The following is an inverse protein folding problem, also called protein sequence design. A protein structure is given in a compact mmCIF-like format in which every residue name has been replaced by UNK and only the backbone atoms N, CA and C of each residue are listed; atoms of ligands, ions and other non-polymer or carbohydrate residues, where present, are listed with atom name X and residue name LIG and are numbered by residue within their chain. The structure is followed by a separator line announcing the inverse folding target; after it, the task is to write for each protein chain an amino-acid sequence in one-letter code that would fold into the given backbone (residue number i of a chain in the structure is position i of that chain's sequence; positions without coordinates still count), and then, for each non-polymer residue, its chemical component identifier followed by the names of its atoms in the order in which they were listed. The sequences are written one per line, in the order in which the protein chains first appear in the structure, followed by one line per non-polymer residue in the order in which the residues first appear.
data_IF_002131609596
#
_entry.id   IF_002131609596
#
_cell.length_a   1.000
_cell.length_b   1.000
_cell.length_c   1.000
_cell.angle_alpha   90.00
_cell.angle_beta   90.00
_cell.angle_gamma   90.00
#
_symmetry.space_group_name_H-M   'P 1'
#
loop_
_entity.id
_entity.type
_entity.pdbx_description
1 polymer ?
#
# COMPACT_ATOMS: atom_id res chain seq x y z
N UNK A 1 24.06 19.99 1.58
CA UNK A 1 23.18 18.91 2.31
C UNK A 1 21.79 18.70 1.07
N UNK A 2 21.60 19.21 0.50
CA UNK A 2 20.16 19.13 -0.35
C UNK A 2 20.71 17.56 -1.55
N UNK A 3 21.81 17.94 -1.95
CA UNK A 3 22.48 16.73 -2.79
C UNK A 3 22.65 15.71 -2.05
N UNK A 4 23.32 15.47 -0.85
CA UNK A 4 23.49 14.40 -0.07
C UNK A 4 21.78 13.30 0.58
N UNK A 5 20.58 14.12 0.56
CA UNK A 5 19.68 13.83 0.15
C UNK A 5 19.38 13.37 -0.75
N UNK A 6 19.32 13.60 -1.67
CA UNK A 6 18.70 13.26 -3.06
C UNK A 6 19.73 11.79 -3.36
N UNK A 7 21.00 11.53 -3.03
CA UNK A 7 21.98 10.29 -3.16
C UNK A 7 21.28 9.04 -2.30
N UNK A 8 20.72 9.81 -1.13
CA UNK A 8 20.59 8.52 0.19
C UNK A 8 19.19 8.25 -0.54
N UNK A 9 18.28 9.10 -1.33
CA UNK A 9 16.93 8.91 -1.17
C UNK A 9 17.31 7.39 -2.91
N UNK A 10 18.24 7.90 -3.44
CA UNK A 10 18.64 6.87 -4.76
C UNK A 10 18.74 5.44 -3.99
N UNK A 11 19.96 5.99 -2.82
CA UNK A 11 20.43 4.49 -2.33
C UNK A 11 19.13 3.41 -1.49
N UNK A 12 18.76 4.48 -1.02
CA UNK A 12 17.31 3.61 -0.35
C UNK A 12 16.46 2.71 -1.57
N UNK A 13 16.32 3.12 -2.58
CA UNK A 13 15.51 3.19 -3.77
C UNK A 13 16.04 1.74 -4.33
N UNK A 14 17.54 1.79 -4.61
CA UNK A 14 18.45 0.77 -5.13
C UNK A 14 18.19 -0.31 -4.23
N UNK A 15 18.49 -0.03 -2.92
CA UNK A 15 18.28 -1.08 -1.88
C UNK A 15 17.25 -1.80 -1.78
N UNK A 16 16.49 -1.32 -2.06
CA UNK A 16 14.55 -1.66 -1.54
C UNK A 16 14.37 -1.85 -2.98
N UNK A 17 14.63 -1.76 -4.41
CA UNK A 17 14.14 -2.56 -5.48
C UNK A 17 15.17 -3.83 -5.90
N UNK A 18 16.77 -3.52 -4.95
CA UNK A 18 17.35 -5.02 -5.63
C UNK A 18 16.83 -6.24 -4.01
N UNK A 19 16.02 -5.95 -2.79
CA UNK A 19 15.48 -6.83 -2.41
C UNK A 19 14.29 -7.29 -2.74
N UNK A 20 13.48 -6.16 -3.45
CA UNK A 20 12.22 -6.43 -4.14
C UNK A 20 12.20 -7.36 -5.13
N UNK A 21 12.94 -7.30 -5.68
CA UNK A 21 13.67 -8.22 -7.29
C UNK A 21 14.17 -9.25 -6.73
N UNK A 22 15.03 -9.53 -5.76
CA UNK A 22 15.51 -10.62 -5.31
C UNK A 22 14.58 -11.62 -5.01
N UNK A 23 13.43 -11.67 -4.53
CA UNK A 23 12.20 -11.85 -4.40
C UNK A 23 12.04 -12.53 -5.31
N UNK A 24 11.66 -12.09 -7.12
CA UNK A 24 11.74 -13.26 -8.32
C UNK A 24 12.27 -14.62 -8.42
N UNK A 25 13.10 -14.65 -7.39
CA UNK A 25 13.44 -16.19 -7.75
C UNK A 25 12.60 -17.29 -7.04
N UNK A 26 11.61 -17.00 -6.27
CA UNK A 26 10.77 -17.84 -5.33
C UNK A 26 9.67 -18.02 -5.83
N UNK A 27 9.11 -17.25 -7.17
CA UNK A 27 7.82 -17.85 -8.06
C UNK A 27 6.28 -18.04 -7.28
N UNK A 28 6.66 -17.16 -6.11
CA UNK A 28 5.21 -17.61 -5.16
C UNK A 28 3.47 -16.91 -5.50
N UNK A 29 3.55 -15.54 -6.14
CA UNK A 29 2.56 -14.88 -6.57
C UNK A 29 2.73 -14.92 -7.92
N UNK A 30 1.90 -15.95 -8.63
CA UNK A 30 0.87 -15.73 -9.86
C UNK A 30 0.39 -14.62 -9.15
N UNK A 31 -0.07 -13.57 -10.09
CA UNK A 31 -1.35 -12.84 -9.42
C UNK A 31 -2.71 -13.29 -9.65
N UNK A 32 -3.06 -13.32 -8.48
CA UNK A 32 -4.60 -13.76 -7.77
C UNK A 32 -5.57 -13.06 -8.42
N UNK A 33 -6.73 -12.68 -8.87
CA UNK A 33 -7.96 -11.94 -9.36
C UNK A 33 -7.74 -10.76 -9.30
N UNK A 34 -7.36 -10.35 -9.07
CA UNK A 34 -7.16 -9.04 -7.97
C UNK A 34 -6.38 -7.92 -8.89
N UNK A 35 -5.30 -8.79 -9.38
CA UNK A 35 -3.72 -8.13 -9.98
C UNK A 35 -4.00 -8.12 -11.43
N UNK A 36 -5.09 -9.31 -11.77
CA UNK A 36 -5.16 -9.91 -13.53
C UNK A 36 -5.88 -8.73 -14.03
N UNK A 37 -6.84 -7.81 -13.80
CA UNK A 37 -7.37 -6.21 -14.71
C UNK A 37 -5.80 -5.44 -14.90
N UNK A 38 -5.02 -5.64 -13.80
CA UNK A 38 -3.91 -4.46 -14.30
C UNK A 38 -2.55 -4.87 -14.83
N UNK A 39 -3.15 -6.35 -15.10
CA UNK A 39 -1.96 -7.68 -15.89
C UNK A 39 -1.99 -7.24 -17.37
N UNK A 40 -3.28 -7.36 -17.86
CA UNK A 40 -4.25 -7.59 -18.99
C UNK A 40 -4.39 -6.18 -19.49
N UNK A 41 -4.21 -4.98 -18.71
CA UNK A 41 -4.52 -3.88 -19.28
C UNK A 41 -3.59 -3.19 -20.38
N UNK A 42 -2.00 -3.71 -20.83
CA UNK A 42 -1.56 -2.99 -21.68
C UNK A 42 -1.91 -3.48 -23.00
N UNK A 43 -2.04 -4.96 -22.80
CA UNK A 43 -2.37 -6.29 -23.44
C UNK A 43 -3.92 -6.21 -24.38
N UNK A 44 -5.04 -5.46 -23.54
CA UNK A 44 -6.24 -4.88 -23.58
C UNK A 44 -6.52 -3.66 -24.54
N UNK A 45 -5.48 -2.52 -23.78
CA UNK A 45 -4.93 -1.15 -24.77
C UNK A 45 -4.54 -1.60 -26.51
N UNK A 46 -3.63 -2.38 -26.46
CA UNK A 46 -2.87 -2.64 -27.61
C UNK A 46 -3.93 -3.58 -28.55
N UNK A 47 -4.87 -4.90 -28.32
CA UNK A 47 -5.49 -5.46 -28.83
C UNK A 47 -7.15 -4.56 -29.78
N UNK A 48 -7.62 -3.51 -28.02
CA UNK A 48 -8.68 -3.32 -28.51
C UNK A 48 -8.49 -1.90 -28.67
N UNK A 49 -7.58 -0.98 -28.24
CA UNK A 49 -7.49 0.17 -28.76
C UNK A 49 -8.29 1.18 -27.90
N UNK A 50 -8.32 1.07 -26.59
CA UNK A 50 -9.12 1.54 -25.64
C UNK A 50 -9.22 0.19 -24.22
N UNK A 51 -9.67 0.81 -22.98
CA UNK A 51 -9.90 0.25 -22.00
C UNK A 51 -10.49 -0.81 -21.79
N UNK A 52 -11.75 -1.19 -22.67
CA UNK A 52 -12.01 -2.42 -22.29
C UNK A 52 -11.52 -3.49 -22.62
N UNK A 53 -11.58 -4.60 -22.02
CA UNK A 53 -10.98 -6.13 -21.52
C UNK A 53 -12.04 -7.52 -22.53
N UNK A 54 -12.52 -6.25 -23.89
CA UNK A 54 -12.80 -7.64 -24.82
C UNK A 54 -12.17 -8.68 -25.18
N UNK A 55 -12.72 -9.97 -25.22
CA UNK A 55 -11.75 -11.41 -25.37
C UNK A 55 -10.30 -11.67 -24.36
N UNK A 56 -10.78 -11.08 -23.23
CA UNK A 56 -9.77 -11.43 -22.23
C UNK A 56 -11.07 -11.51 -20.76
N UNK A 57 -12.08 -11.76 -21.17
CA UNK A 57 -12.85 -12.51 -20.02
C UNK A 57 -12.66 -13.75 -20.14
N UNK A 58 -12.36 -14.50 -18.88
CA UNK A 58 -12.69 -15.81 -18.51
C UNK A 58 -14.15 -16.29 -17.54
N UNK A 59 -15.22 -17.16 -17.92
CA UNK A 59 -16.06 -17.69 -17.67
C UNK A 59 -16.25 -17.51 -15.91
N UNK A 60 -16.67 -16.84 -15.26
CA UNK A 60 -16.51 -16.89 -13.45
C UNK A 60 -15.67 -15.81 -13.02
N UNK A 61 -15.68 -15.08 -14.23
CA UNK A 61 -13.87 -14.28 -13.39
C UNK A 61 -14.76 -12.72 -13.02
N UNK A 62 -14.70 -13.06 -11.58
CA UNK A 62 -15.58 -12.34 -10.86
C UNK A 62 -14.84 -10.82 -11.28
N UNK A 63 -13.36 -10.16 -11.80
CA UNK A 63 -12.76 -9.69 -11.91
C UNK A 63 -12.67 -8.48 -12.85
N UNK A 64 -13.76 -8.62 -13.82
CA UNK A 64 -14.68 -8.06 -15.10
C UNK A 64 -15.85 -8.16 -14.50
N UNK A 65 -16.80 -7.34 -15.45
CA UNK A 65 -18.36 -6.80 -15.69
C UNK A 65 -18.74 -6.27 -16.83
N UNK A 66 -19.44 -6.64 -17.49
CA UNK A 66 -20.07 -6.45 -18.48
C UNK A 66 -21.20 -5.12 -18.15
N UNK A 67 -20.88 -4.37 -19.39
CA UNK A 67 -21.26 -2.72 -19.09
C UNK A 67 -21.54 -2.08 -20.56
N UNK A 68 -22.95 -2.07 -20.86
CA UNK A 68 -22.88 -2.00 -22.42
C UNK A 68 -22.61 -2.83 -23.39
N UNK A 69 -22.61 -4.49 -22.73
CA UNK A 69 -21.89 -5.25 -24.07
C UNK A 69 -20.30 -5.57 -24.20
N UNK A 70 -19.69 -4.74 -22.89
CA UNK A 70 -18.26 -4.43 -23.39
C UNK A 70 -17.76 -5.37 -21.57
N UNK A 71 -16.29 -5.61 -21.66
CA UNK A 71 -15.89 -6.04 -20.51
C UNK A 71 -15.07 -5.13 -20.21
N UNK A 72 -15.67 -4.43 -19.06
CA UNK A 72 -15.00 -3.51 -17.79
C UNK A 72 -14.29 -3.91 -16.73
N UNK A 73 -12.71 -3.85 -16.41
CA UNK A 73 -12.21 -4.25 -14.78
C UNK A 73 -13.44 -3.41 -13.68
N UNK A 74 -13.36 -4.46 -12.94
CA UNK A 74 -14.05 -4.33 -11.79
C UNK A 74 -13.08 -3.71 -10.66
N UNK A 75 -11.46 -3.62 -11.13
CA UNK A 75 -10.61 -2.76 -10.23
C UNK A 75 -10.23 -1.42 -10.89
N UNK A 76 -9.79 -0.34 -9.75
CA UNK A 76 -9.30 0.39 -10.63
C UNK A 76 -8.05 0.62 -11.88
N UNK A 77 -8.31 1.35 -12.22
CA UNK A 77 -7.32 0.52 -14.02
C UNK A 77 -6.41 1.35 -13.79
N UNK A 78 -5.83 2.46 -12.67
CA UNK A 78 -4.38 3.30 -12.40
C UNK A 78 -3.36 1.89 -12.02
N UNK A 79 -3.34 1.01 -11.69
CA UNK A 79 -2.27 -0.09 -11.47
C UNK A 79 -1.96 -0.52 -12.90
N UNK A 80 -2.93 -0.65 -14.25
CA UNK A 80 -2.32 -1.18 -15.01
C UNK A 80 -1.28 -0.46 -16.12
N UNK A 81 -1.62 0.82 -15.38
CA UNK A 81 -0.94 1.80 -16.59
C UNK A 81 0.73 1.75 -16.00
N UNK A 82 1.08 1.15 -14.89
CA UNK A 82 2.27 1.19 -14.46
C UNK A 82 3.05 0.13 -14.96
N UNK A 83 2.48 -1.50 -15.31
CA UNK A 83 2.68 -2.44 -16.32
C UNK A 83 3.40 -1.86 -17.82
N UNK A 84 2.77 -0.35 -18.26
CA UNK A 84 2.77 -0.50 -19.89
C UNK A 84 4.62 -0.47 -20.17
N UNK A 85 5.35 0.67 -19.05
CA UNK A 85 6.79 0.27 -19.74
C UNK A 85 7.33 -0.95 -19.71
N UNK A 86 7.14 -2.24 -18.53
CA UNK A 86 7.46 -3.06 -18.72
C UNK A 86 7.41 -4.25 -19.94
N UNK A 87 5.81 -3.73 -20.20
CA UNK A 87 5.33 -4.61 -21.02
C UNK A 87 6.23 -3.92 -22.48
N UNK A 88 5.72 -2.88 -22.50
CA UNK A 88 6.97 -2.29 -24.03
C UNK A 88 8.28 -2.77 -24.38
N UNK A 89 9.15 -2.57 -23.31
CA UNK A 89 10.63 -3.47 -23.23
C UNK A 89 10.47 -5.00 -23.22
N UNK A 90 9.49 -6.12 -22.95
CA UNK A 90 9.31 -7.00 -22.97
C UNK A 90 8.97 -7.32 -24.25
N UNK A 91 7.93 -6.36 -25.14
CA UNK A 91 7.82 -6.45 -26.31
C UNK A 91 9.19 -6.84 -27.33
N UNK A 92 9.69 -5.23 -27.01
CA UNK A 92 10.93 -4.79 -28.22
C UNK A 92 11.58 -6.11 -27.68
N UNK A 93 11.65 -6.67 -26.62
CA UNK A 93 12.86 -7.90 -26.48
C UNK A 93 12.62 -9.09 -27.04
N UNK A 94 10.76 -9.34 -27.72
CA UNK A 94 10.64 -10.47 -28.08
C UNK A 94 10.32 -11.29 -26.77
N UNK A 95 9.98 -11.12 -25.98
CA UNK A 95 9.63 -12.22 -24.73
C UNK A 95 8.03 -12.29 -24.87
N UNK A 96 7.86 -13.48 -24.75
CA UNK A 96 6.20 -13.65 -24.69
C UNK A 96 5.65 -13.71 -23.45
N UNK A 97 4.25 -13.05 -23.94
CA UNK A 97 3.37 -12.17 -22.89
C UNK A 97 2.25 -13.13 -22.14
N UNK A 98 2.52 -14.88 -21.99
CA UNK A 98 1.65 -15.24 -21.59
C UNK A 98 1.57 -14.85 -20.37
N UNK A 99 0.82 -16.18 -19.13
CA UNK A 99 -0.01 -15.43 -17.73
C UNK A 99 1.57 -15.43 -16.57
N UNK A 100 2.62 -16.46 -17.05
CA UNK A 100 3.85 -16.21 -15.88
C UNK A 100 4.34 -15.35 -16.52
N UNK A 101 4.82 -14.92 -17.64
CA UNK A 101 5.79 -13.66 -18.04
C UNK A 101 4.79 -12.19 -17.59
N UNK A 102 3.72 -12.31 -17.72
CA UNK A 102 2.79 -10.89 -17.51
C UNK A 102 3.17 -11.01 -15.51
N UNK A 103 2.77 -12.34 -15.07
CA UNK A 103 2.68 -11.85 -13.30
C UNK A 103 4.63 -11.52 -12.97
N UNK A 104 5.24 -11.97 -13.89
CA UNK A 104 6.47 -11.08 -13.76
C UNK A 104 6.62 -9.89 -13.94
N UNK A 105 6.30 -9.08 -15.17
CA UNK A 105 6.40 -8.17 -15.44
C UNK A 105 5.73 -7.24 -14.54
N UNK A 106 4.38 -7.56 -13.70
CA UNK A 106 3.78 -6.83 -13.20
C UNK A 106 4.49 -7.22 -11.68
N UNK A 107 5.09 -8.35 -11.16
CA UNK A 107 5.88 -8.15 -9.92
C UNK A 107 7.10 -6.94 -10.36
N UNK A 108 7.60 -7.00 -11.62
CA UNK A 108 8.72 -5.82 -11.56
C UNK A 108 8.36 -4.89 -11.33
N UNK A 109 7.31 -4.63 -12.33
CA UNK A 109 6.73 -2.71 -12.35
C UNK A 109 5.96 -2.62 -10.73
N UNK A 110 5.40 -3.50 -10.00
CA UNK A 110 5.57 -3.00 -8.43
C UNK A 110 6.69 -3.28 -7.62
N UNK A 111 7.53 -3.90 -7.91
CA UNK A 111 8.63 -3.49 -7.12
C UNK A 111 9.20 -2.07 -7.62
N UNK A 112 9.77 -1.66 -8.44
CA UNK A 112 9.97 -0.33 -8.93
C UNK A 112 9.36 0.71 -8.66
N UNK A 113 7.68 0.90 -8.48
CA UNK A 113 6.88 1.62 -8.17
C UNK A 113 7.37 1.92 -6.36
N UNK A 114 7.15 0.17 -5.70
CA UNK A 114 7.17 0.25 -4.59
C UNK A 114 8.51 1.07 -3.62
N UNK A 115 9.47 0.59 -4.83
CA UNK A 115 10.62 1.04 -4.36
C UNK A 115 11.17 2.70 -4.37
N UNK A 116 10.47 3.33 -5.35
CA UNK A 116 9.94 4.51 -5.91
C UNK A 116 9.15 5.29 -4.52
N UNK A 117 8.64 4.65 -3.83
CA UNK A 117 7.79 5.76 -2.86
C UNK A 117 8.68 4.86 -1.33
N UNK A 118 9.56 4.20 -1.36
CA UNK A 118 10.29 4.37 -0.20
C UNK A 118 11.12 5.46 0.11
N UNK A 119 11.80 6.03 -1.78
CA UNK A 119 12.79 6.74 -1.87
C UNK A 119 12.00 8.43 -1.37
N UNK A 120 10.99 8.53 -2.25
CA UNK A 120 10.01 9.63 -1.34
C UNK A 120 9.77 9.83 0.09
N UNK A 121 9.35 8.46 0.58
CA UNK A 121 9.38 8.34 2.10
C UNK A 121 10.31 8.76 2.85
N UNK A 122 11.37 8.67 2.09
CA UNK A 122 12.04 8.95 3.05
C UNK A 122 12.60 10.56 2.93
N UNK A 123 12.27 11.18 1.77
CA UNK A 123 12.40 12.74 1.73
C UNK A 123 11.55 13.41 2.55
N UNK A 124 10.07 12.85 2.28
CA UNK A 124 9.28 13.40 3.29
C UNK A 124 9.80 13.14 5.40
N UNK A 125 10.20 12.05 5.33
CA UNK A 125 10.94 11.86 6.89
C UNK A 125 12.26 12.67 7.25
N UNK A 126 12.85 12.91 6.31
CA UNK A 126 13.61 13.61 6.07
C UNK A 126 13.40 15.25 6.49
N UNK A 127 12.19 15.57 6.34
CA UNK A 127 11.60 17.11 6.66
C UNK A 127 10.95 17.31 8.40
N UNK A 128 10.47 16.01 9.29
CA UNK A 128 10.30 16.25 9.77
C UNK A 128 10.85 15.60 11.16
N UNK A 129 12.00 14.54 11.02
CA UNK A 129 12.86 14.04 11.81
C UNK A 129 14.41 14.10 11.50
N UNK A 130 15.37 13.86 12.89
CA UNK A 130 17.24 13.53 11.88
C UNK A 130 16.86 12.49 11.37
N UNK A 131 18.38 12.68 10.29
CA UNK A 131 18.61 12.29 9.61
C UNK A 131 18.49 10.43 9.87
N UNK A 132 19.12 10.27 10.97
CA UNK A 132 19.16 8.93 11.78
C UNK A 132 17.81 7.95 11.78
N UNK A 133 17.19 8.67 11.82
CA UNK A 133 15.94 8.63 12.57
C UNK A 133 14.82 8.22 11.32
N UNK A 134 15.10 9.22 10.36
CA UNK A 134 14.83 9.18 8.85
C UNK A 134 15.36 7.75 7.81
N UNK A 135 16.50 7.62 7.86
CA UNK A 135 17.19 6.25 7.58
C UNK A 135 16.34 4.86 8.45
N UNK A 136 16.36 4.86 9.22
CA UNK A 136 16.07 3.75 10.26
C UNK A 136 14.50 3.94 10.21
N UNK A 137 13.53 4.48 9.95
CA UNK A 137 12.23 4.44 10.07
C UNK A 137 11.94 3.83 8.38
N UNK A 138 12.39 4.71 7.40
CA UNK A 138 12.56 4.27 5.93
C UNK A 138 13.30 3.00 5.83
N UNK A 139 14.03 2.87 5.88
CA UNK A 139 14.00 0.97 6.16
C UNK A 139 13.02 -0.13 6.98
N UNK A 140 12.34 0.31 7.76
CA UNK A 140 11.23 -0.34 9.24
C UNK A 140 10.21 -0.05 7.80
N UNK A 141 10.02 0.90 7.22
CA UNK A 141 8.58 0.93 5.97
C UNK A 141 9.28 0.36 4.85
N UNK A 142 10.19 -0.03 4.14
CA UNK A 142 10.86 -0.62 3.16
C UNK A 142 10.13 -2.26 3.21
N UNK A 143 11.11 -2.91 4.88
CA UNK A 143 11.53 -3.77 4.57
C UNK A 143 10.74 -4.54 6.18
N UNK A 144 9.55 -4.10 7.02
CA UNK A 144 9.29 -4.37 7.90
C UNK A 144 8.06 -4.05 8.00
N UNK A 145 7.35 -4.18 6.64
CA UNK A 145 5.79 -3.85 6.95
C UNK A 145 4.96 -4.45 5.35
N UNK A 146 3.83 -4.27 5.43
CA UNK A 146 3.36 -4.88 3.56
C UNK A 146 3.62 -4.13 2.45
N UNK A 147 4.99 -2.84 2.59
CA UNK A 147 5.36 -2.53 1.36
C UNK A 147 6.24 -4.05 0.58
N UNK A 148 7.04 -4.62 1.63
CA UNK A 148 7.18 -5.47 0.83
C UNK A 148 6.95 -6.98 0.39
N UNK A 149 6.22 -7.18 1.49
CA UNK A 149 5.14 -8.59 1.86
C UNK A 149 4.09 -8.65 0.77
N UNK A 150 3.78 -7.48 0.68
CA UNK A 150 2.27 -7.01 -0.25
C UNK A 150 2.54 -6.34 -1.74
N UNK A 151 2.65 -5.07 -1.20
CA UNK A 151 2.82 -4.21 -2.84
C UNK A 151 3.88 -4.23 -3.52
N UNK A 152 5.37 -4.72 -2.74
CA UNK A 152 6.35 -5.14 -4.11
C UNK A 152 6.03 -6.27 -4.57
N UNK A 153 4.77 -7.47 -4.33
CA UNK A 153 5.05 -8.51 -4.75
C UNK A 153 3.87 -8.64 -6.45
N UNK A 154 3.02 -8.08 -6.47
CA UNK A 154 2.11 -7.59 -7.79
C UNK A 154 1.56 -6.36 -7.68
N UNK A 155 1.31 -5.91 -9.09
CA UNK A 155 0.52 -5.20 -9.49
C UNK A 155 -0.98 -4.62 -9.16
N UNK A 156 -0.57 -4.67 -7.13
CA UNK A 156 -2.54 -4.38 -6.65
C UNK A 156 -2.00 -2.56 -6.74
N UNK A 157 -3.02 -2.51 -6.43
CA UNK A 157 -3.56 -0.79 -5.78
C UNK A 157 -2.73 -0.48 -4.78
N UNK A 158 -1.68 -1.23 -3.96
CA UNK A 158 -1.32 -1.09 -2.77
C UNK A 158 0.11 -0.19 -3.19
N UNK A 159 1.20 -1.06 -4.08
CA UNK A 159 2.26 0.14 -4.78
C UNK A 159 1.69 1.43 -5.07
N UNK A 160 1.06 1.45 -6.35
CA UNK A 160 0.47 2.59 -6.65
C UNK A 160 0.22 4.25 -5.33
N UNK A 161 -0.79 3.17 -4.57
CA UNK A 161 -1.18 4.01 -3.54
C UNK A 161 0.23 4.93 -2.86
N UNK A 162 0.70 3.62 -2.23
CA UNK A 162 1.89 3.92 -1.16
C UNK A 162 3.17 4.79 -2.29
N UNK A 163 3.26 4.95 -3.17
CA UNK A 163 3.71 5.96 -4.18
C UNK A 163 3.89 7.72 -4.27
N UNK A 164 2.17 7.48 -4.57
CA UNK A 164 0.92 8.67 -4.45
C UNK A 164 1.19 9.47 -3.15
N UNK A 165 0.86 8.55 -1.77
CA UNK A 165 0.49 9.13 -0.78
C UNK A 165 2.35 9.27 -0.23
N UNK A 166 3.24 8.86 -0.40
CA UNK A 166 4.55 9.18 -0.10
C UNK A 166 5.38 10.70 -0.69
N UNK A 167 4.78 10.65 -2.42
CA UNK A 167 4.96 12.21 -2.92
C UNK A 167 4.07 12.90 -2.62
N UNK A 168 2.78 12.96 -2.16
CA UNK A 168 2.23 13.83 -1.32
C UNK A 168 2.77 14.35 0.33
N UNK A 169 2.89 13.50 1.15
CA UNK A 169 3.96 13.39 2.20
C UNK A 169 5.26 14.01 1.75
N UNK A 170 5.92 13.90 1.00
CA UNK A 170 7.28 14.30 0.95
C UNK A 170 6.78 15.93 0.74
N UNK A 171 5.73 16.28 -0.62
CA UNK A 171 5.26 17.74 -0.93
C UNK A 171 4.84 18.27 0.19
N UNK A 172 4.12 17.65 1.42
CA UNK A 172 3.27 18.49 2.34
C UNK A 172 4.45 19.07 3.33
N UNK A 173 5.10 17.80 3.66
CA UNK A 173 6.31 18.42 4.90
C UNK A 173 7.40 19.57 4.22
N UNK A 174 7.46 19.68 3.26
CA UNK A 174 7.88 20.91 2.79
C UNK A 174 7.83 22.13 3.15
N UNK A 175 6.87 22.61 3.50
CA UNK A 175 5.63 23.59 3.97
C UNK A 175 5.67 24.87 3.13
N UNK A 176 6.29 24.84 1.75
CA UNK A 176 6.11 25.83 1.05
C UNK A 176 4.78 25.74 0.11
N UNK A 177 4.82 26.84 -0.12
CA UNK A 177 2.97 27.09 -0.54
C UNK A 177 2.59 26.41 -2.36
N UNK A 178 3.94 26.36 -3.22
CA UNK A 178 3.95 25.51 -4.16
C UNK A 178 4.17 23.95 -4.14
N UNK A 179 4.47 23.64 -3.10
CA UNK A 179 4.82 22.41 -2.83
C UNK A 179 3.58 21.25 -2.33
N UNK A 180 3.01 22.68 -1.27
CA UNK A 180 1.67 22.11 -0.73
C UNK A 180 0.41 21.76 -1.64
N UNK A 181 0.84 22.85 -2.74
CA UNK A 181 -0.67 23.09 -3.72
C UNK A 181 -0.51 22.05 -4.66
N UNK A 182 0.95 21.17 -4.90
CA UNK A 182 1.01 20.38 -6.13
C UNK A 182 0.85 19.35 -5.49
N UNK A 183 0.93 18.85 -4.09
CA UNK A 183 0.85 17.61 -3.10
C UNK A 183 -0.85 17.29 -3.69
N UNK A 184 -2.09 17.75 -4.26
CA UNK A 184 -3.02 17.86 -4.72
C UNK A 184 -2.86 16.81 -5.59
N UNK A 185 -2.22 16.91 -6.59
CA UNK A 185 -2.08 15.97 -7.33
C UNK A 185 -1.95 14.00 -7.55
N UNK A 186 -0.74 13.96 -6.87
CA UNK A 186 -0.73 12.63 -6.05
C UNK A 186 -2.13 11.93 -5.49
N UNK A 187 -2.34 13.18 -4.30
CA UNK A 187 -3.57 13.03 -3.31
C UNK A 187 -4.68 12.52 -4.33
N UNK A 188 -4.94 13.10 -5.36
CA UNK A 188 -6.46 12.97 -5.73
C UNK A 188 -5.80 11.58 -6.70
N UNK A 189 -4.39 11.66 -7.36
CA UNK A 189 -4.46 10.09 -7.55
C UNK A 189 -4.49 8.76 -6.71
N UNK A 190 -4.12 9.10 -6.04
CA UNK A 190 -4.28 8.37 -4.81
C UNK A 190 -5.84 8.06 -4.79
N UNK A 191 -6.80 8.66 -4.73
CA UNK A 191 -8.30 8.32 -4.66
C UNK A 191 -8.70 7.47 -5.80
N UNK A 192 -8.16 8.26 -7.43
CA UNK A 192 -8.00 7.55 -8.22
C UNK A 192 -7.91 5.98 -8.33
N UNK A 193 -6.97 6.17 -8.21
CA UNK A 193 -6.31 4.56 -8.03
C UNK A 193 -6.76 3.60 -6.89
N UNK A 194 -7.43 3.97 -6.05
CA UNK A 194 -7.90 3.50 -4.48
C UNK A 194 -9.22 4.39 -3.70
N UNK A 195 -10.54 4.28 -4.04
CA UNK A 195 -11.04 5.23 -3.58
C UNK A 195 -11.18 5.09 -2.10
N UNK A 196 -11.22 4.22 -1.52
CA UNK A 196 -10.72 3.92 0.16
C UNK A 196 -9.89 5.26 0.58
N UNK A 197 -8.81 5.66 0.13
CA UNK A 197 -7.60 6.69 0.07
C UNK A 197 -8.45 7.85 0.63
N UNK A 198 -9.50 8.29 0.11
CA UNK A 198 -10.47 9.68 0.67
C UNK A 198 -10.62 9.66 2.04
N UNK A 199 -10.62 8.80 2.81
CA UNK A 199 -10.53 9.02 4.45
C UNK A 199 -8.53 9.26 4.86
N UNK A 200 -7.89 9.15 4.05
CA UNK A 200 -6.50 9.55 4.35
C UNK A 200 -6.94 10.90 3.70
N UNK A 201 -7.31 11.61 2.29
CA UNK A 201 -6.83 12.48 1.47
C UNK A 201 -7.86 13.50 2.05
N UNK A 202 -9.18 13.59 2.35
CA UNK A 202 -9.79 14.50 2.86
C UNK A 202 -9.62 14.93 4.37
N UNK A 203 -8.96 14.56 5.45
CA UNK A 203 -8.37 14.92 6.62
C UNK A 203 -6.94 15.67 5.96
N UNK A 204 -6.37 15.45 5.48
CA UNK A 204 -5.05 16.18 4.77
C UNK A 204 -6.06 17.33 3.90
N UNK A 205 -6.55 17.53 3.09
CA UNK A 205 -7.03 18.28 2.51
C UNK A 205 -7.85 19.40 3.64
N UNK A 206 -8.20 19.37 4.56
CA UNK A 206 -8.81 20.11 5.54
C UNK A 206 -7.36 20.43 6.69
N UNK A 207 -6.48 19.47 6.70
CA UNK A 207 -5.05 20.45 6.52
C UNK A 207 -4.63 21.48 6.06
N UNK A 208 -4.91 21.28 4.46
CA UNK A 208 -4.15 22.64 3.65
C UNK A 208 -5.15 23.65 3.85
N UNK A 209 -6.51 23.32 3.76
CA UNK A 209 -7.54 24.37 3.98
C UNK A 209 -7.01 25.07 5.39
N UNK A 210 -6.97 24.31 6.83
CA UNK A 210 -7.04 25.09 7.87
C UNK A 210 -5.58 26.13 7.95
N UNK A 211 -4.30 25.35 7.55
CA UNK A 211 -3.27 25.62 7.90
C UNK A 211 -2.86 26.83 6.63
N UNK A 212 -2.85 26.37 5.63
CA UNK A 212 -2.29 26.75 4.48
C UNK A 212 -3.39 27.61 3.29
N UNK A 213 -4.46 28.24 3.86
CA UNK A 213 -5.28 28.71 3.26
C UNK A 213 -5.33 29.38 1.38
N UNK A 214 -4.01 30.07 1.80
CA UNK A 214 -3.91 30.54 0.04
C UNK A 214 -3.16 29.50 -0.64
N UNK A 215 -2.92 28.45 -0.51
CA UNK A 215 -2.38 26.84 -1.29
C UNK A 215 -3.68 26.35 -1.37
N UNK A 216 -5.03 26.64 -0.89
CA UNK A 216 -6.26 25.15 -0.67
C UNK A 216 -6.82 25.87 -2.44
N UNK A 217 -6.57 26.61 -2.97
CA UNK A 217 -7.10 26.67 -4.31
C UNK A 217 -6.77 26.58 -5.23
N UNK A 218 -5.47 26.45 -4.98
CA UNK A 218 -3.92 25.71 -6.52
C UNK A 218 -3.95 23.96 -5.96
N UNK A 219 -4.50 23.81 -4.50
CA UNK A 219 -4.22 22.36 -4.40
C UNK A 219 -5.70 21.56 -5.02
N UNK A 220 -6.62 22.50 -4.81
CA UNK A 220 -7.75 21.77 -5.13
C UNK A 220 -7.56 21.69 -7.00
N UNK A 221 -7.60 23.05 -7.44
CA UNK A 221 -7.07 22.22 -9.38
C UNK A 221 -5.99 21.98 -9.36
N UNK A 222 -5.22 21.30 -8.79
CA UNK A 222 -4.54 20.10 -8.73
C UNK A 222 -4.71 18.77 -8.92
N UNK A 223 -5.70 18.48 -7.78
CA UNK A 223 -6.62 17.58 -7.47
C UNK A 223 -7.98 17.28 -8.20
N UNK A 224 -8.22 18.22 -9.13
CA UNK A 224 -9.22 18.30 -10.03
C UNK A 224 -8.54 17.13 -11.00
N UNK A 225 -7.36 17.53 -11.88
CA UNK A 225 -6.55 16.63 -12.79
C UNK A 225 -7.16 15.15 -12.74
N UNK A 226 -6.55 14.67 -11.42
CA UNK A 226 -7.17 13.21 -11.58
C UNK A 226 -8.39 12.92 -10.96
N UNK A 227 -9.41 13.85 -10.58
CA UNK A 227 -10.54 13.85 -9.98
C UNK A 227 -11.11 13.51 -11.87
N UNK A 228 -10.71 14.94 -12.81
CA UNK A 228 -11.44 14.43 -13.71
C UNK A 228 -11.28 13.67 -14.88
N UNK A 229 -10.33 12.98 -14.87
CA UNK A 229 -9.83 11.72 -15.26
C UNK A 229 -10.13 10.66 -14.66
N UNK A 230 -10.87 10.74 -13.35
CA UNK A 230 -11.61 9.64 -12.74
C UNK A 230 -13.05 9.50 -13.21
N UNK A 231 -13.17 10.60 -13.31
CA UNK A 231 -15.35 11.08 -13.60
C UNK A 231 -14.97 10.47 -15.18
N UNK A 232 -14.15 11.14 -15.96
CA UNK A 232 -14.38 10.74 -17.05
C UNK A 232 -14.09 9.15 -17.42
N UNK A 233 -13.12 8.15 -16.32
CA UNK A 233 -12.85 6.85 -16.75
C UNK A 233 -14.39 6.39 -16.39
N UNK A 234 -14.79 7.02 -15.50
CA UNK A 234 -16.39 6.27 -14.53
C UNK A 234 -17.74 6.37 -15.12
N UNK A 235 -17.69 7.48 -16.22
CA UNK A 235 -18.68 7.67 -17.18
C UNK A 235 -19.06 6.99 -18.31
N UNK A 236 -17.45 7.39 -18.95
CA UNK A 236 -17.32 6.62 -20.23
C UNK A 236 -17.40 4.80 -20.24
N UNK A 237 -16.56 4.20 -19.35
CA UNK A 237 -16.53 2.77 -19.16
C UNK A 237 -17.40 2.37 -18.08
N UNK A 238 -18.35 3.36 -17.09
CA UNK A 238 -19.14 2.46 -16.35
C UNK A 238 -20.57 3.00 -16.58
N UNK A 239 -20.59 4.07 -17.35
CA UNK A 239 -21.96 4.92 -17.36
C UNK A 239 -22.04 5.76 -16.18
N UNK A 240 -21.35 5.42 -15.03
CA UNK A 240 -21.68 6.49 -13.73
C UNK A 240 -21.00 7.11 -13.50
N UNK A 241 -21.18 7.97 -12.31
CA UNK A 241 -20.39 9.26 -12.41
C UNK A 241 -19.12 8.79 -11.31
N UNK A 242 -19.35 7.59 -10.80
CA UNK A 242 -18.51 7.54 -9.68
C UNK A 242 -17.97 5.72 -10.17
N UNK A 243 -16.91 5.41 -9.60
CA UNK A 243 -16.50 4.01 -9.82
C UNK A 243 -16.96 3.64 -8.55
N UNK A 244 -18.13 3.76 -8.26
CA UNK A 244 -18.88 2.90 -7.14
C UNK A 244 -19.40 2.06 -8.15
N UNK A 245 -19.73 1.79 -8.94
CA UNK A 245 -20.49 0.93 -9.75
C UNK A 245 -19.52 -0.11 -9.66
N UNK A 246 -18.19 -0.46 -9.39
CA UNK A 246 -17.31 -1.54 -9.50
C UNK A 246 -17.57 -2.40 -8.20
N UNK A 247 -18.73 -1.89 -7.28
CA UNK A 247 -19.12 -2.30 -5.94
C UNK A 247 -20.38 -2.25 -5.91
N UNK A 248 -21.31 -3.30 -6.86
CA UNK A 248 -22.44 -3.52 -6.89
C UNK A 248 -23.21 -3.68 -6.00
N UNK A 249 -24.61 -2.74 -5.66
CA UNK A 249 -25.44 -3.03 -4.11
C UNK A 249 -24.89 -4.16 -3.56
N UNK A 250 -24.87 -3.91 -2.37
CA UNK A 250 -24.21 -5.66 -1.29
C UNK A 250 -23.98 -5.20 0.07
N UNK A 251 -23.54 -6.06 0.52
CA UNK A 251 -23.74 -5.84 1.90
C UNK A 251 -22.93 -5.84 2.31
N UNK A 252 -21.83 -4.92 1.35
CA UNK A 252 -20.51 -4.49 1.65
C UNK A 252 -20.03 -3.97 3.45
N UNK A 253 -20.43 -3.35 4.09
CA UNK A 253 -20.42 -2.77 5.07
C UNK A 253 -21.38 -3.58 6.53
N UNK A 254 -21.50 -4.78 6.16
CA UNK A 254 -22.90 -5.28 6.88
C UNK A 254 -21.38 -6.13 8.33
N UNK A 255 -20.19 -6.23 8.07
CA UNK A 255 -19.49 -6.54 9.25
C UNK A 255 -19.88 -5.74 10.65
N UNK A 256 -19.53 -6.59 11.23
CA UNK A 256 -19.27 -6.43 12.98
C UNK A 256 -17.94 -5.08 13.16
N UNK A 257 -18.31 -3.66 13.88
CA UNK A 257 -16.92 -3.39 14.13
C UNK A 257 -16.51 -3.49 14.98
N UNK A 258 -16.75 -4.38 16.41
CA UNK A 258 -16.17 -4.97 17.47
C UNK A 258 -15.02 -5.98 16.88
N UNK A 259 -15.12 -6.99 16.14
CA UNK A 259 -14.82 -8.17 15.77
C UNK A 259 -13.91 -7.54 14.46
N UNK A 260 -14.71 -6.96 13.73
CA UNK A 260 -13.90 -6.25 12.67
C UNK A 260 -12.02 -5.62 13.02
N UNK A 261 -12.77 -4.70 14.16
CA UNK A 261 -11.31 -3.88 14.99
C UNK A 261 -10.48 -4.59 15.65
N UNK A 262 -10.88 -6.09 16.07
CA UNK A 262 -10.19 -6.71 16.58
C UNK A 262 -9.28 -7.25 15.75
N UNK A 263 -10.18 -8.08 14.60
CA UNK A 263 -9.51 -8.66 13.74
C UNK A 263 -8.53 -7.73 12.88
N UNK A 264 -8.51 -6.89 12.26
CA UNK A 264 -7.39 -5.64 11.57
C UNK A 264 -6.40 -5.73 12.22
N UNK A 265 -6.60 -5.59 14.01
CA UNK A 265 -5.37 -5.09 15.14
C UNK A 265 -4.32 -6.22 15.51
N UNK A 266 -5.30 -7.48 15.79
CA UNK A 266 -4.56 -8.40 16.72
C UNK A 266 -4.73 -9.92 16.12
N UNK A 267 -5.63 -10.25 15.14
CA UNK A 267 -5.87 -11.49 14.54
C UNK A 267 -4.76 -12.27 14.17
N UNK A 268 -4.58 -13.55 14.37
CA UNK A 268 -2.98 -14.30 14.71
C UNK A 268 -3.25 -14.34 12.74
N UNK A 269 -3.59 -14.23 11.61
CA UNK A 269 -3.65 -14.33 10.25
C UNK A 269 -3.56 -13.06 10.07
N UNK A 270 -4.02 -11.62 10.61
CA UNK A 270 -4.36 -10.22 9.93
C UNK A 270 -4.14 -9.18 10.84
N UNK A 271 -3.17 -9.57 11.83
CA UNK A 271 -3.40 -8.06 12.64
C UNK A 271 -2.48 -7.58 12.49
N UNK A 272 -2.49 -6.48 12.03
CA UNK A 272 -1.72 -5.31 12.72
C UNK A 272 -0.32 -5.05 13.47
N UNK A 273 -0.43 -5.45 14.48
CA UNK A 273 0.34 -5.10 15.82
C UNK A 273 1.06 -7.39 15.84
N UNK A 274 0.49 -8.05 15.27
CA UNK A 274 0.78 -9.22 15.02
C UNK A 274 2.14 -9.37 13.71
N UNK A 275 1.48 -8.95 13.04
CA UNK A 275 3.03 -8.18 11.76
C UNK A 275 3.73 -7.51 11.95
N UNK A 276 3.43 -6.60 12.45
CA UNK A 276 3.82 -5.26 12.81
C UNK A 276 3.75 -4.66 14.00
N UNK A 277 4.16 -5.14 14.93
CA UNK A 277 4.58 -5.14 16.57
C UNK A 277 5.09 -3.44 16.81
N UNK A 278 6.17 -3.08 16.14
CA UNK A 278 6.01 -1.94 15.69
C UNK A 278 5.04 -0.64 16.05
N UNK A 279 4.78 -1.23 15.49
CA UNK A 279 3.09 0.03 15.27
C UNK A 279 2.04 0.08 16.75
N UNK A 280 2.88 -0.49 17.50
CA UNK A 280 1.98 -0.41 18.93
C UNK A 280 2.92 1.02 19.51
N UNK A 281 4.07 1.35 19.19
CA UNK A 281 4.35 2.36 19.46
C UNK A 281 4.10 3.51 18.50
N UNK A 282 3.86 3.53 17.49
CA UNK A 282 3.19 4.39 16.56
C UNK A 282 1.65 4.56 17.08
N UNK A 283 0.89 3.78 17.43
CA UNK A 283 -0.81 4.14 17.96
C UNK A 283 -0.04 4.48 18.94
N UNK A 284 0.85 4.62 20.63
CA UNK A 284 0.85 4.97 20.87
C UNK A 284 1.64 6.63 21.07
N UNK A 285 2.21 7.20 20.35
CA UNK A 285 2.47 8.30 19.69
C UNK A 285 1.49 8.97 19.02
N UNK A 286 0.72 8.56 18.10
CA UNK A 286 -0.63 8.91 17.68
C UNK A 286 -1.41 9.24 18.73
N UNK A 287 -1.52 8.48 19.55
CA UNK A 287 -2.63 8.82 20.68
C UNK A 287 -2.27 10.06 21.54
N UNK A 288 -0.95 10.53 21.61
CA UNK A 288 -0.16 11.54 22.10
C UNK A 288 -0.39 12.47 21.49
N UNK A 289 -0.50 12.34 20.73
CA UNK A 289 -0.47 14.17 19.33
C UNK A 289 -1.95 14.15 19.27
N UNK A 290 -2.71 12.98 19.41
CA UNK A 290 -4.45 13.43 19.06
C UNK A 290 -4.76 14.03 20.76
N UNK A 291 -4.66 13.90 21.33
CA UNK A 291 -4.85 14.55 22.70
C UNK A 291 -4.47 15.85 23.01
N UNK A 292 -3.64 16.58 21.55
CA UNK A 292 -3.00 17.93 21.68
C UNK A 292 -3.34 18.05 20.09
N UNK A 293 -4.49 18.22 19.30
CA UNK A 293 -4.58 18.15 18.02
C UNK A 293 -3.88 19.76 17.10
N UNK A 294 -3.81 20.77 17.94
CA UNK A 294 -3.56 22.12 17.59
C UNK A 294 -2.25 22.38 17.64
N UNK A 295 -0.89 21.37 18.16
CA UNK A 295 0.41 21.05 18.44
C UNK A 295 1.16 20.97 16.80
N UNK A 296 0.30 19.97 16.31
CA UNK A 296 0.44 18.84 15.12
C UNK A 296 -0.56 19.06 14.29
N UNK A 297 -0.92 19.67 13.38
CA UNK A 297 -2.20 19.93 12.69
C UNK A 297 -1.85 18.91 11.53
N UNK A 298 -0.91 18.42 11.07
CA UNK A 298 -0.39 17.67 9.77
C UNK A 298 -0.57 16.23 10.62
N UNK A 299 -0.32 15.88 11.32
CA UNK A 299 0.15 14.66 12.31
C UNK A 299 -1.37 13.96 12.69
N UNK A 300 -2.33 15.40 13.16
CA UNK A 300 -3.72 15.13 13.67
C UNK A 300 -4.15 14.71 12.72
N UNK A 301 -4.13 15.59 11.16
CA UNK A 301 -4.81 14.89 10.19
C UNK A 301 -4.16 13.61 9.70
N UNK A 302 -3.10 13.03 9.35
CA UNK A 302 -2.75 11.54 9.33
C UNK A 302 -3.33 10.62 10.11
N UNK A 303 -3.65 10.90 11.46
CA UNK A 303 -4.44 9.89 12.69
C UNK A 303 -5.28 9.94 12.75
N UNK A 304 -6.63 11.34 12.47
CA UNK A 304 -8.01 11.16 11.34
C UNK A 304 -8.28 10.08 10.42
N UNK A 305 -6.90 10.36 9.47
CA UNK A 305 -7.65 9.37 8.00
C UNK A 305 -7.06 8.21 8.88
N UNK A 306 -5.88 7.45 9.60
CA UNK A 306 -6.08 6.38 10.26
C UNK A 306 -7.26 5.56 10.66
N UNK A 307 -7.74 6.21 11.89
CA UNK A 307 -8.72 6.38 12.32
C UNK A 307 -9.76 5.94 11.89
N UNK A 308 -10.38 6.83 10.55
CA UNK A 308 -11.29 6.71 9.32
C UNK A 308 -11.27 5.33 8.87
N UNK A 309 -9.91 4.82 8.32
CA UNK A 309 -10.07 4.01 7.33
C UNK A 309 -10.17 2.99 8.30
N UNK A 310 -9.37 2.72 9.32
CA UNK A 310 -9.46 1.56 10.35
C UNK A 310 -11.27 1.07 10.67
N UNK A 311 -11.98 2.19 11.41
CA UNK A 311 -13.53 1.90 11.22
C UNK A 311 -14.12 1.49 10.08
N UNK A 312 -14.03 2.71 8.63
CA UNK A 312 -14.49 1.67 7.29
C UNK A 312 -13.94 -0.13 7.39
N UNK A 313 -12.68 -0.42 7.60
CA UNK A 313 -12.71 -1.62 7.20
C UNK A 313 -12.79 -2.83 8.47
N UNK A 314 -13.32 -2.08 9.71
CA UNK A 314 -13.86 -2.78 10.52
C UNK A 314 -15.39 -3.12 10.17
N UNK A 315 -16.27 -2.50 9.71
CA UNK A 315 -17.05 -2.44 9.15
C UNK A 315 -17.66 -2.97 7.94
N UNK A 316 -16.74 -3.51 7.62
CA UNK A 316 -15.90 -4.41 6.14
C UNK A 316 -16.57 -5.67 5.82
N UNK A 317 -17.40 -6.27 5.72
CA UNK A 317 -17.84 -8.37 5.60
C UNK A 317 -16.55 -9.10 5.51
N UNK A 318 -15.40 -8.42 4.97
CA UNK A 318 -14.81 -9.31 4.80
C UNK A 318 -13.59 -8.69 5.22
N UNK A 319 -13.17 -8.34 6.26
CA UNK A 319 -11.87 -7.01 7.50
C UNK A 319 -10.58 -8.03 6.81
N UNK A 320 -10.74 -9.31 6.72
CA UNK A 320 -9.73 -9.89 6.82
C UNK A 320 -8.87 -9.68 4.89
N UNK A 321 -9.84 -9.37 4.29
CA UNK A 321 -8.81 -9.14 2.65
C UNK A 321 -8.76 -10.22 1.73
N UNK A 322 -9.74 -11.14 2.38
CA UNK A 322 -9.54 -12.71 1.38
C UNK A 322 -7.92 -13.19 1.47
N UNK A 323 -7.70 -13.79 0.31
CA UNK A 323 -6.47 -14.46 0.09
C UNK A 323 -5.09 -13.98 -0.41
N UNK A 324 -4.73 -12.91 0.80
CA UNK A 324 -3.58 -12.19 1.08
C UNK A 324 -2.80 -12.33 2.15
N UNK A 325 -1.80 -11.81 2.42
CA UNK A 325 -0.64 -11.96 3.28
C UNK A 325 -0.76 -10.56 4.52
N UNK A 326 -1.22 -10.90 5.57
CA UNK A 326 -1.11 -10.23 6.71
C UNK A 326 -2.07 -9.03 6.59
N UNK A 327 -2.05 -7.76 6.77
CA UNK A 327 -3.34 -6.69 6.86
C UNK A 327 -3.38 -6.02 5.87
N UNK A 328 -3.56 -6.65 4.56
CA UNK A 328 -3.17 -5.97 2.80
C UNK A 328 -3.99 -4.91 3.32
N UNK A 329 -5.20 -4.98 3.94
CA UNK A 329 -6.70 -3.56 3.63
C UNK A 329 -5.94 -2.42 4.48
N UNK A 330 -4.70 -2.82 5.38
CA UNK A 330 -4.20 -1.27 5.59
C UNK A 330 -2.98 -1.40 4.99
N UNK A 331 -2.38 -1.24 4.62
CA UNK A 331 -1.40 -1.04 3.33
C UNK A 331 -1.13 0.53 3.58
N UNK A 332 -2.12 1.09 2.96
CA UNK A 332 -2.42 2.63 3.03
C UNK A 332 -1.98 3.22 4.43
N UNK A 333 -2.11 2.62 5.22
CA UNK A 333 -1.32 3.66 7.02
C UNK A 333 -0.54 3.12 7.00
N UNK A 334 0.58 2.24 6.22
CA UNK A 334 2.00 2.29 6.57
C UNK A 334 2.86 3.14 6.90
N UNK A 335 2.68 4.34 5.43
CA UNK A 335 3.56 5.60 5.63
C UNK A 335 3.32 6.62 7.11
N UNK A 336 1.92 6.45 7.38
CA UNK A 336 1.33 7.22 8.20
C UNK A 336 1.95 6.71 9.93
N UNK A 337 1.69 5.68 9.61
CA UNK A 337 1.70 4.47 10.82
C UNK A 337 3.80 5.01 10.91
N UNK A 338 4.43 5.01 10.07
CA UNK A 338 5.77 4.57 10.46
C UNK A 338 6.00 6.16 10.55
N UNK A 339 5.39 7.57 10.06
CA UNK A 339 5.79 8.94 10.37
C UNK A 339 5.39 9.13 11.55
N UNK A 340 4.49 8.37 12.55
CA UNK A 340 4.51 8.07 13.91
C UNK A 340 5.31 7.65 14.75
N UNK A 341 5.98 6.68 14.24
CA UNK A 341 6.87 5.77 15.13
C UNK A 341 8.19 6.60 15.16
N UNK A 342 8.60 7.41 13.70
CA UNK A 342 9.68 8.31 13.70
C UNK A 342 9.54 9.44 14.60
N UNK A 343 8.35 10.30 14.60
CA UNK A 343 8.08 11.12 15.25
C UNK A 343 8.18 10.85 17.19
N UNK A 344 7.49 9.72 17.38
CA UNK A 344 7.33 9.21 18.37
C UNK A 344 8.87 8.44 19.25
N UNK A 345 9.44 8.31 18.26
CA UNK A 345 10.77 7.94 18.36
C UNK A 345 11.61 9.24 19.57
N UNK A 346 11.76 10.02 18.48
CA UNK A 346 12.80 11.54 19.11
C UNK A 346 11.69 12.61 19.78
N UNK A 347 10.71 12.21 20.12
CA UNK A 347 10.40 13.43 21.30
C UNK A 347 9.42 12.03 22.56
N UNK A 348 9.41 10.94 22.55
CA UNK A 348 9.03 9.77 23.57
C UNK A 348 9.89 9.29 23.93
N UNK A 349 10.45 8.21 23.22
CA UNK A 349 10.83 7.12 23.31
C UNK A 349 12.34 6.51 23.71
N UNK A 350 13.29 8.02 23.06
CA UNK A 350 14.74 8.05 22.52
C UNK A 350 15.15 8.38 24.26
N UNK A 351 14.71 8.55 25.11
CA UNK A 351 14.71 8.93 26.41
C UNK A 351 14.82 7.71 27.20
N UNK A 352 13.73 6.90 26.73
CA UNK A 352 13.55 6.06 27.59
C UNK A 352 14.07 4.77 27.32
N UNK A 353 15.28 4.09 27.94
CA UNK A 353 16.46 3.36 27.93
C UNK A 353 15.96 2.15 27.62
N UNK A 354 15.08 1.48 28.83
CA UNK A 354 14.21 0.72 29.40
C UNK A 354 13.04 0.23 27.93
N UNK A 355 12.69 1.06 26.98
CA UNK A 355 12.18 0.71 25.54
C UNK A 355 13.05 -0.02 24.55
N UNK A 356 13.99 0.27 24.60
CA UNK A 356 14.94 0.00 23.52
C UNK A 356 14.92 -1.87 23.45
N UNK A 357 14.81 -2.88 24.35
CA UNK A 357 15.15 -4.02 24.06
C UNK A 357 13.58 -4.47 23.50
N UNK A 358 12.54 -3.94 24.30
CA UNK A 358 11.39 -4.10 23.34
C UNK A 358 11.07 -3.51 21.85
N UNK A 359 11.32 -2.83 21.29
CA UNK A 359 11.28 -1.93 20.23
C UNK A 359 12.64 -2.95 19.16
N UNK A 360 13.50 -3.49 19.86
CA UNK A 360 14.34 -3.80 18.97
C UNK A 360 13.55 -5.43 18.84
N UNK A 361 13.30 -6.40 19.94
CA UNK A 361 12.26 -7.63 19.22
C UNK A 361 11.11 -7.15 18.46
N UNK A 362 10.44 -5.82 18.87
CA UNK A 362 9.52 -5.24 17.76
C UNK A 362 10.25 -5.27 16.42
N UNK A 363 10.99 -4.57 16.44
CA UNK A 363 11.76 -4.77 14.92
C UNK A 363 11.97 -5.81 14.15
N UNK A 364 12.74 -6.92 15.13
CA UNK A 364 13.01 -8.04 14.49
C UNK A 364 11.76 -8.95 14.08
N UNK A 365 10.69 -9.21 15.04
CA UNK A 365 9.75 -9.20 14.93
C UNK A 365 8.68 -8.69 13.20
N UNK A 366 8.89 -7.83 13.30
CA UNK A 366 8.11 -7.10 11.78
C UNK A 366 8.51 -7.60 10.67
N UNK A 367 10.24 -7.69 11.23
CA UNK A 367 11.00 -8.06 9.72
C UNK A 367 10.77 -9.65 9.56
N UNK A 368 11.16 -10.39 10.49
CA UNK A 368 10.88 -11.45 9.95
C UNK A 368 9.25 -12.08 9.97
N UNK A 369 7.77 -11.78 10.04
CA UNK A 369 6.88 -11.37 9.14
C UNK A 369 6.91 -10.91 8.36
N UNK A 370 7.20 -9.98 7.81
CA UNK A 370 7.67 -9.42 6.61
C UNK A 370 8.02 -10.02 5.45
N UNK A 371 9.50 -10.64 5.69
CA UNK A 371 10.10 -11.80 5.16
C UNK A 371 9.66 -12.85 4.54
N UNK A 372 8.85 -13.60 5.71
CA UNK A 372 7.74 -14.98 5.49
C UNK A 372 6.96 -14.71 4.44
N UNK A 373 6.28 -13.32 4.45
CA UNK A 373 5.24 -13.17 3.08
C UNK A 373 6.20 -12.90 2.43
N UNK A 374 7.36 -12.09 2.15
CA UNK A 374 8.01 -11.86 0.57
C UNK A 374 8.21 -12.82 0.70
N UNK A 375 9.00 -13.90 1.17
CA UNK A 375 9.02 -14.92 0.32
C UNK A 375 8.73 -16.49 0.27
N UNK A 376 8.05 -16.58 1.28
CA UNK A 376 6.74 -17.91 1.38
C UNK A 376 5.57 -17.63 1.78
N UNK A 377 4.84 -16.53 1.20
CA UNK A 377 3.72 -16.42 1.16
C UNK A 377 3.42 -17.18 -0.56
N UNK A 378 1.57 -17.37 -1.03
CA UNK A 378 0.80 -17.99 -0.01
C UNK A 378 1.59 -19.47 1.02
N UNK A 379 0.66 -19.29 2.14
CA UNK A 379 0.78 -20.39 3.44
C UNK A 379 -0.19 -21.25 3.53
N UNK A 380 -1.01 -21.15 2.97
CA UNK A 380 -2.35 -22.00 3.33
C UNK A 380 -3.45 -21.32 2.95
N UNK A 381 -4.76 -21.94 2.67
CA UNK A 381 -5.82 -21.58 1.90
C UNK A 381 -6.49 -20.45 2.65
N UNK A 382 -7.18 -19.51 2.01
CA UNK A 382 -7.75 -18.82 2.69
C UNK A 382 -9.39 -18.92 3.48
N UNK A 383 -8.98 -19.72 4.83
CA UNK A 383 -10.08 -20.57 5.27
C UNK A 383 -10.54 -19.20 6.43
N UNK A 384 -11.32 -19.21 6.96
CA UNK A 384 -12.44 -17.57 7.87
C UNK A 384 -12.29 -18.32 9.40
N UNK A 385 -12.22 -19.71 9.23
CA UNK A 385 -12.18 -20.38 10.71
C UNK A 385 -10.34 -20.27 11.49
N UNK A 386 -9.06 -20.20 10.30
CA UNK A 386 -8.00 -20.05 10.98
C UNK A 386 -7.75 -18.60 10.97
N UNK A 387 -8.42 -17.90 11.04
CA UNK A 387 -8.08 -16.19 10.86
C UNK A 387 -7.87 -16.30 12.29
N UNK A 388 -8.25 -16.89 13.53
CA UNK A 388 -8.24 -16.64 14.85
C UNK A 388 -7.36 -17.88 15.59
N UNK A 389 -6.62 -18.67 14.42
CA UNK A 389 -5.66 -19.40 15.00
C UNK A 389 -4.42 -19.26 15.06
N UNK A 390 -3.74 -19.41 16.29
CA UNK A 390 -2.02 -19.15 16.56
C UNK A 390 -1.65 -20.06 15.75
N UNK A 391 -1.87 -21.41 16.18
CA UNK A 391 -1.36 -22.78 15.74
C UNK A 391 -1.46 -22.92 14.25
N UNK A 392 -2.50 -22.64 13.57
CA UNK A 392 -2.74 -22.85 12.24
C UNK A 392 -2.54 -21.54 11.22
N UNK A 393 -1.98 -20.13 11.65
CA UNK A 393 -2.42 -18.94 11.28
C UNK A 393 -1.35 -18.93 10.33
N UNK A 394 -1.46 -17.57 9.59
CA UNK A 394 -0.46 -17.65 8.11
C UNK A 394 0.81 -17.54 9.09
N UNK A 395 1.38 -16.78 9.63
CA UNK A 395 2.80 -16.87 10.12
C UNK A 395 3.05 -18.08 10.76
N UNK A 396 2.71 -18.88 11.65
CA UNK A 396 2.79 -20.22 11.64
C UNK A 396 3.10 -21.02 10.67
N UNK A 397 2.08 -21.20 9.57
CA UNK A 397 2.56 -22.12 8.14
C UNK A 397 3.21 -21.61 7.44
N UNK A 398 3.49 -20.12 6.59
CA UNK A 398 4.78 -19.31 6.83
C UNK A 398 6.10 -19.56 7.52
N UNK A 399 6.44 -19.99 8.53
CA UNK A 399 7.17 -20.09 9.26
C UNK A 399 7.74 -21.88 9.42
N UNK A 400 6.31 -22.77 8.90
CA UNK A 400 6.99 -24.33 9.02
C UNK A 400 7.43 -24.12 7.34
N UNK A 401 6.84 -23.97 6.68
CA UNK A 401 7.30 -23.77 5.42
C UNK A 401 8.70 -23.43 5.56
N UNK A 402 9.20 -22.34 5.83
CA UNK A 402 10.69 -21.97 5.56
C UNK A 402 11.52 -23.02 5.99
N UNK A 403 11.34 -23.66 7.45
CA UNK A 403 12.12 -24.31 8.54
C UNK A 403 12.13 -25.84 7.79
N UNK A 404 11.17 -25.90 6.70
CA UNK A 404 10.82 -27.21 5.92
C UNK A 404 12.32 -26.71 5.05
N UNK A 405 11.73 -26.27 4.08
CA UNK A 405 13.60 -25.57 2.96
C UNK A 405 14.70 -25.20 3.54
N UNK A 406 14.60 -25.22 5.00
CA UNK A 406 15.73 -25.00 5.43
C UNK A 406 16.76 -26.27 5.83
N UNK A 407 16.05 -27.08 6.24
CA UNK A 407 16.29 -28.27 6.74
C UNK A 407 16.85 -29.56 5.13
N UNK A 408 15.56 -28.98 4.22
CA UNK A 408 16.38 -29.75 2.71
C UNK A 408 17.92 -29.19 2.15
N UNK A 409 17.86 -28.42 2.34
CA UNK A 409 19.30 -27.67 1.61
C UNK A 409 20.51 -27.91 3.19
N UNK A 410 20.23 -28.74 4.14
CA UNK A 410 21.34 -29.35 5.04
C UNK A 410 21.77 -30.64 4.47
N UNK A 411 23.20 -30.56 4.32
CA UNK A 411 23.68 -31.86 4.33
C UNK A 411 23.09 -32.67 5.05
N UNK A 412 23.11 -34.04 5.12
CA UNK A 412 23.03 -35.16 6.30
C UNK A 412 24.18 -35.51 6.27
#
# INVERSE_FOLDING_TARGET
MRIARGWLALLLFALSLFVYLYNYRYRFWGAGGDTTPAELLPLAMERNHSLYFDGFEQPGAWWFHRVNGHAVSGYPIVPGFFNIPAYAIARWRGVPLDSAHRSMLSMISASVVTAASVAFFFLALSNLVQRRTAIACTLVYAFATTAMSVAARGMWQHGPSLLFLAIALWLLTRGDPRTIALSGLPLGFAVFNRPVNVLIVAPLAMYVLWRHRRAFIPFCVAAAIPAALMAWYSIHYWGTVTTLGQYPSGDWFSGRIGPGIAGLLVSPSRGLFVFTPLFLFSFAAMIATLRHPARDPLLTAMGIGILATLLLYAKWYSWWGGTSFGYRLLTELVPLLTIFLAIGWERFFAVRRFLYPLLGIATVLSLYAHFLGAFFAPCGPDDQQRLWSWRNGELAQCSGKFAARTRSHLPR
#
